data_IF_988263858290
#
_entry.id   IF_988263858290
#
_cell.length_a   1.000
_cell.length_b   1.000
_cell.length_c   1.000
_cell.angle_alpha   90.00
_cell.angle_beta   90.00
_cell.angle_gamma   90.00
#
_symmetry.space_group_name_H-M   'P 1'
#
loop_
_entity.id
_entity.type
_entity.pdbx_description
1 polymer ?
#
# COMPACT_ATOMS: atom_id res chain seq x y z
N UNK A 1 -7.15 -0.78 1.63
CA UNK A 1 -6.97 -1.88 1.95
C UNK A 1 -5.21 -2.14 1.50
N UNK A 2 -4.08 -1.53 1.06
CA UNK A 2 -2.78 -0.87 0.80
C UNK A 2 -2.50 -0.80 2.33
N UNK A 3 -2.70 0.06 3.29
CA UNK A 3 -2.82 1.00 4.41
C UNK A 3 -2.99 -0.24 5.08
N UNK A 4 -4.02 -1.10 5.23
CA UNK A 4 -4.00 -2.35 6.33
C UNK A 4 -3.21 -3.11 6.19
N UNK A 5 -2.92 -3.72 4.60
CA UNK A 5 -2.18 -4.58 4.76
C UNK A 5 -0.58 -4.41 4.77
N UNK A 6 -0.40 -3.20 4.98
CA UNK A 6 1.07 -2.51 5.24
C UNK A 6 1.11 -2.98 7.09
N UNK A 7 0.29 -2.35 7.27
CA UNK A 7 0.14 -2.18 8.80
C UNK A 7 0.50 -3.69 9.36
N UNK A 8 -0.55 -4.55 8.63
CA UNK A 8 0.10 -6.18 9.01
C UNK A 8 1.29 -6.68 8.83
N UNK A 9 1.52 -6.44 8.21
CA UNK A 9 2.76 -6.44 7.88
C UNK A 9 4.28 -5.37 8.23
N UNK A 10 3.66 -4.63 8.92
CA UNK A 10 4.47 -3.84 9.38
C UNK A 10 6.03 -4.91 10.35
N UNK A 11 6.05 -5.67 10.23
CA UNK A 11 7.24 -6.23 11.28
C UNK A 11 7.84 -7.58 10.12
N UNK A 12 7.63 -7.17 9.45
CA UNK A 12 8.11 -8.01 8.03
C UNK A 12 8.78 -6.72 7.26
N UNK A 13 8.00 -5.56 7.21
CA UNK A 13 8.53 -4.59 5.86
C UNK A 13 9.21 -3.32 6.70
N UNK A 14 9.40 -3.42 8.15
CA UNK A 14 9.51 -2.32 8.44
C UNK A 14 11.00 -2.29 9.34
N UNK A 15 11.37 -3.58 9.43
CA UNK A 15 13.03 -3.89 9.76
C UNK A 15 13.98 -3.28 9.09
N UNK A 16 13.35 -4.00 7.39
CA UNK A 16 14.05 -4.01 6.36
C UNK A 16 13.78 -2.79 5.64
N UNK A 17 15.16 -1.65 5.45
CA UNK A 17 14.71 0.28 4.74
C UNK A 17 13.68 -0.02 3.89
N UNK A 18 13.69 0.90 3.85
CA UNK A 18 12.33 1.45 2.63
C UNK A 18 12.21 0.54 1.04
N UNK A 19 13.35 0.21 0.88
CA UNK A 19 13.95 -1.10 0.21
C UNK A 19 12.52 -1.91 -0.17
N UNK A 20 12.10 -2.40 1.01
CA UNK A 20 11.09 -3.67 0.74
C UNK A 20 9.96 -2.56 0.53
N UNK A 21 8.96 -1.71 0.82
CA UNK A 21 8.25 -0.55 0.80
C UNK A 21 7.84 -0.42 -0.27
N UNK A 22 9.15 0.05 -1.06
CA UNK A 22 8.65 0.71 -2.47
C UNK A 22 8.01 -0.67 -3.56
N UNK A 23 8.69 -1.99 -3.74
CA UNK A 23 8.26 -2.76 -4.28
C UNK A 23 6.78 -3.35 -3.58
N UNK A 24 6.84 -3.01 -2.57
CA UNK A 24 5.36 -3.37 -1.92
C UNK A 24 4.26 -2.42 -2.82
N UNK A 25 4.59 -1.03 -2.70
CA UNK A 25 3.63 -0.50 -3.14
C UNK A 25 3.73 -0.21 -4.71
N UNK A 26 4.48 -0.47 -5.27
CA UNK A 26 4.85 -0.79 -6.69
C UNK A 26 3.51 -1.89 -7.37
N UNK A 27 3.94 -3.35 -6.59
CA UNK A 27 2.66 -4.63 -6.43
C UNK A 27 1.47 -3.84 -5.80
N UNK A 28 1.30 -2.97 -5.59
CA UNK A 28 -0.24 -2.73 -5.10
C UNK A 28 -0.79 -1.91 -6.17
N UNK A 29 0.06 -1.16 -6.60
CA UNK A 29 -0.49 -0.32 -8.22
C UNK A 29 -1.24 -1.02 -9.12
N UNK A 30 -0.47 -2.10 -9.23
CA UNK A 30 -0.84 -3.04 -10.72
C UNK A 30 -2.00 -4.04 -10.03
N UNK A 31 -2.21 -4.55 -8.21
CA UNK A 31 -2.79 -5.65 -7.87
C UNK A 31 -4.64 -4.51 -8.14
N UNK A 32 -4.01 -2.79 -7.38
CA UNK A 32 -5.33 -2.64 -7.70
C UNK A 32 -6.05 -1.93 -8.91
N UNK A 33 -5.13 -1.92 -9.97
CA UNK A 33 -5.61 -1.72 -11.46
C UNK A 33 -6.41 -2.81 -12.08
N UNK A 34 -5.76 -4.07 -11.64
CA UNK A 34 -6.39 -5.52 -12.21
C UNK A 34 -7.67 -5.49 -11.33
N UNK A 35 -7.88 -5.34 -10.23
CA UNK A 35 -9.33 -4.88 -9.36
C UNK A 35 -10.55 -4.35 -9.71
N UNK A 36 -9.82 -3.30 -10.40
CA UNK A 36 -10.92 -2.20 -11.33
C UNK A 36 -10.74 -2.70 -12.19
N UNK A 37 -10.34 -3.16 -12.92
CA UNK A 37 -10.53 -3.95 -14.62
C UNK A 37 -11.48 -4.96 -13.94
N UNK A 38 -11.33 -5.89 -13.53
CA UNK A 38 -12.04 -7.17 -12.69
C UNK A 38 -13.46 -6.78 -12.48
N UNK A 39 -13.75 -5.58 -11.42
CA UNK A 39 -14.48 -4.73 -11.32
C UNK A 39 -15.48 -4.33 -12.80
N UNK A 40 -14.98 -3.23 -13.37
CA UNK A 40 -15.65 -2.92 -14.23
C UNK A 40 -16.30 -4.04 -15.51
N UNK A 41 -15.12 -4.92 -15.36
CA UNK A 41 -16.09 -6.27 -16.38
C UNK A 41 -17.12 -6.60 -16.05
N UNK A 42 -17.50 -6.69 -14.49
CA UNK A 42 -18.68 -7.66 -14.10
C UNK A 42 -19.35 -6.86 -13.75
N UNK A 43 -19.11 -5.28 -13.72
CA UNK A 43 -20.15 -4.55 -13.52
C UNK A 43 -20.44 -3.84 -15.00
N UNK A 44 -20.21 -3.93 -15.87
CA UNK A 44 -20.40 -3.34 -17.40
C UNK A 44 -20.32 -4.31 -18.28
N UNK A 45 -19.96 -5.85 -18.20
CA UNK A 45 -19.85 -6.73 -18.93
C UNK A 45 -20.97 -7.84 -19.22
N UNK A 46 -21.55 -7.48 -20.28
CA UNK A 46 -22.85 -8.64 -20.60
C UNK A 46 -22.17 -9.98 -20.90
N UNK A 47 -21.13 -10.16 -21.75
CA UNK A 47 -20.91 -11.66 -22.06
C UNK A 47 -19.39 -11.40 -21.94
N UNK A 48 -18.78 -11.78 -21.02
CA UNK A 48 -16.99 -11.59 -20.50
C UNK A 48 -16.57 -13.35 -21.23
N UNK A 49 -15.95 -12.80 -22.40
CA UNK A 49 -14.72 -13.57 -22.73
C UNK A 49 -13.85 -13.48 -22.24
N UNK A 50 -12.60 -14.32 -22.28
CA UNK A 50 -11.22 -14.17 -22.14
C UNK A 50 -10.58 -12.85 -22.74
N UNK A 51 -10.86 -12.72 -24.68
CA UNK A 51 -10.51 -11.76 -25.35
C UNK A 51 -10.42 -10.33 -24.44
N UNK A 52 -11.83 -10.07 -24.16
CA UNK A 52 -11.89 -8.96 -23.16
C UNK A 52 -11.45 -8.89 -22.01
N UNK A 53 -10.86 -9.89 -21.79
CA UNK A 53 -10.18 -9.64 -20.48
C UNK A 53 -8.73 -9.17 -20.40
N UNK A 54 -7.80 -9.98 -21.36
CA UNK A 54 -6.80 -9.36 -21.77
C UNK A 54 -6.65 -7.92 -22.95
N UNK A 55 -7.78 -7.80 -23.42
CA UNK A 55 -7.49 -6.82 -24.32
C UNK A 55 -8.05 -5.02 -22.51
N UNK A 56 -8.69 -5.59 -21.87
CA UNK A 56 -8.95 -4.45 -20.89
C UNK A 56 -7.45 -4.63 -20.41
N UNK A 57 -6.59 -5.89 -20.02
CA UNK A 57 -5.67 -5.75 -19.21
C UNK A 57 -4.75 -5.02 -20.07
N UNK A 58 -4.78 -5.21 -21.32
CA UNK A 58 -3.52 -4.45 -22.35
C UNK A 58 -3.81 -3.00 -22.26
N UNK A 59 -5.09 -2.39 -22.28
CA UNK A 59 -5.54 -1.35 -22.45
C UNK A 59 -5.16 -0.70 -21.16
N UNK A 60 -5.34 -1.05 -20.22
CA UNK A 60 -5.59 -0.16 -18.90
C UNK A 60 -3.66 -0.06 -18.54
N UNK A 61 -2.80 -0.71 -18.80
CA UNK A 61 -1.35 -1.55 -18.59
C UNK A 61 -0.66 0.13 -18.58
N UNK A 62 -1.01 1.28 -19.16
CA UNK A 62 -0.76 2.64 -19.37
C UNK A 62 -1.04 3.26 -17.56
N UNK A 63 -2.32 3.15 -17.48
CA UNK A 63 -2.90 3.29 -16.16
C UNK A 63 -2.26 2.54 -15.29
N UNK A 64 -2.31 1.81 -15.44
CA UNK A 64 -1.78 0.40 -14.29
C UNK A 64 0.10 0.49 -13.76
N UNK A 65 0.35 1.14 -14.72
CA UNK A 65 2.06 1.49 -14.61
C UNK A 65 1.38 2.68 -13.74
N UNK A 66 1.44 3.53 -14.50
CA UNK A 66 1.09 5.21 -13.70
C UNK A 66 0.82 4.92 -12.26
N UNK A 67 -0.41 4.37 -11.60
CA UNK A 67 -0.64 4.11 -10.60
C UNK A 67 0.19 3.25 -9.76
N UNK A 68 1.49 2.31 -9.98
CA UNK A 68 2.15 1.88 -9.73
C UNK A 68 3.47 2.49 -9.45
N UNK A 69 3.99 3.55 -10.37
CA UNK A 69 4.87 4.38 -10.09
C UNK A 69 4.54 5.67 -9.36
N UNK A 70 3.31 6.17 -9.26
CA UNK A 70 2.74 7.41 -8.35
C UNK A 70 3.18 6.35 -7.09
N UNK A 71 2.47 5.64 -6.34
CA UNK A 71 2.97 4.64 -5.64
C UNK A 71 4.42 4.42 -4.83
N UNK A 72 5.17 4.38 -5.69
CA UNK A 72 6.79 4.13 -5.39
C UNK A 72 7.28 6.06 -5.24
N UNK A 73 6.44 6.98 -5.93
CA UNK A 73 6.97 8.06 -5.46
C UNK A 73 6.73 8.68 -4.49
N UNK A 74 5.17 8.66 -3.91
CA UNK A 74 4.60 8.85 -2.81
C UNK A 74 5.26 7.95 -1.50
N UNK A 75 5.62 6.61 -1.71
CA UNK A 75 6.04 5.67 -0.85
C UNK A 75 7.39 6.57 -0.43
N UNK A 76 8.62 6.90 -1.80
CA UNK A 76 9.98 7.48 -1.48
C UNK A 76 10.03 8.12 -0.78
N UNK A 77 9.07 9.37 -0.96
CA UNK A 77 8.92 11.10 -0.49
C UNK A 77 8.17 10.94 0.86
N UNK A 78 7.19 10.59 0.92
CA UNK A 78 6.36 10.69 2.34
C UNK A 78 6.46 9.67 3.08
N UNK A 79 6.87 8.27 3.02
CA UNK A 79 6.66 7.50 4.07
C UNK A 79 7.48 7.67 5.06
N UNK A 80 8.26 8.22 5.48
CA UNK A 80 9.27 8.82 6.62
C UNK A 80 8.45 9.46 7.19
N UNK A 81 7.71 10.16 6.49
CA UNK A 81 6.75 11.86 7.35
C UNK A 81 5.13 11.02 8.03
N UNK A 82 4.79 9.70 7.29
CA UNK A 82 3.66 9.26 7.40
C UNK A 82 4.12 8.50 8.70
N UNK A 83 5.07 7.76 8.48
CA UNK A 83 5.29 6.62 9.68
C UNK A 83 5.87 7.34 11.55
N UNK A 84 6.07 8.77 10.83
CA UNK A 84 6.54 9.43 12.15
C UNK A 84 4.89 9.66 12.88
N UNK A 85 4.01 10.56 11.72
CA UNK A 85 2.64 10.47 12.48
C UNK A 85 1.59 9.33 12.70
N UNK A 86 1.98 8.48 12.75
CA UNK A 86 1.51 7.07 12.93
C UNK A 86 1.94 6.96 14.53
N UNK A 87 3.12 6.96 14.48
CA UNK A 87 4.01 6.89 15.33
C UNK A 87 3.59 7.54 16.64
N UNK A 88 3.10 9.41 16.47
CA UNK A 88 2.51 9.75 17.52
C UNK A 88 1.20 10.25 17.49
N UNK A 89 0.64 9.24 16.94
CA UNK A 89 -1.14 9.07 16.97
C UNK A 89 -1.27 7.66 18.24
N UNK A 90 -0.38 6.78 17.90
CA UNK A 90 0.06 5.37 19.27
C UNK A 90 0.06 5.96 20.51
N UNK A 91 1.47 7.20 20.23
CA UNK A 91 1.56 7.55 21.71
C UNK A 91 0.07 8.42 22.23
N UNK A 92 -0.59 9.04 21.02
CA UNK A 92 -1.45 10.33 21.68
C UNK A 92 -3.01 9.89 22.33
N UNK A 93 -3.29 8.30 21.58
CA UNK A 93 -4.25 7.57 21.62
C UNK A 93 -4.09 6.69 22.43
N UNK A 94 -3.06 6.23 22.86
CA UNK A 94 -2.91 4.67 24.11
C UNK A 94 -2.74 3.63 22.95
N UNK A 95 -2.62 3.48 21.79
CA UNK A 95 -3.51 2.36 20.76
C UNK A 95 -2.07 0.87 20.61
N UNK A 96 -1.05 0.98 21.98
CA UNK A 96 -0.35 0.14 22.22
C UNK A 96 0.06 0.38 23.48
N UNK A 97 -0.47 -0.50 24.65
CA UNK A 97 -0.22 -0.25 26.31
C UNK A 97 1.55 0.23 26.09
N UNK A 98 1.44 1.14 26.67
CA UNK A 98 2.73 2.12 27.21
C UNK A 98 4.10 1.64 26.89
N UNK A 99 4.68 2.54 26.43
CA UNK A 99 5.80 2.59 26.04
C UNK A 99 6.36 4.59 26.21
N UNK A 100 6.56 4.83 27.15
CA UNK A 100 6.89 5.77 27.72
C UNK A 100 8.22 6.40 26.88
N UNK A 101 8.66 6.66 26.35
CA UNK A 101 10.38 6.68 26.09
C UNK A 101 11.07 7.49 27.36
N UNK A 102 10.71 7.92 27.98
CA UNK A 102 11.43 8.77 28.93
C UNK A 102 11.41 8.08 30.25
N UNK A 103 10.83 6.88 30.23
CA UNK A 103 10.85 6.00 31.35
C UNK A 103 11.73 4.45 31.66
N UNK A 104 12.77 4.74 31.00
CA UNK A 104 13.69 3.19 30.40
C UNK A 104 15.60 4.06 30.61
N UNK A 105 15.73 4.82 31.71
CA UNK A 105 16.66 4.72 32.53
C UNK A 105 17.07 5.40 33.92
N UNK A 106 16.63 4.19 34.77
CA UNK A 106 16.90 4.61 35.78
C UNK A 106 16.89 3.41 36.49
N UNK A 107 18.21 3.10 36.24
CA UNK A 107 18.82 1.59 37.47
C UNK A 107 18.89 0.68 36.98
#
# INVERSE_FOLDING_TARGET
MMGLSAGLLKDWLWPRRRLLLLPFGFIWGFLFGWIMNLWYLVGFGENITLGMVVAGMVSSFYFDLAHALSNLFFLYVFSTRWKAILERFKVKYGLLGGACPHVAKSK
#
